data_IF_536201877444
#
_entry.id   IF_536201877444
#
_cell.length_a   1.000
_cell.length_b   1.000
_cell.length_c   1.000
_cell.angle_alpha   90.00
_cell.angle_beta   90.00
_cell.angle_gamma   90.00
#
_symmetry.space_group_name_H-M   'P 1'
#
loop_
_entity.id
_entity.type
_entity.pdbx_description
1 polymer ?
#
# COMPACT_ATOMS: atom_id res chain seq x y z
N UNK A 1 22.81 -10.59 4.07
CA UNK A 1 21.97 -11.67 3.70
C UNK A 1 20.80 -10.47 3.44
N UNK A 2 20.54 -10.00 2.15
CA UNK A 2 19.43 -9.27 1.61
C UNK A 2 18.13 -10.21 1.05
N UNK A 3 17.21 -9.89 1.68
CA UNK A 3 16.21 -10.75 1.27
C UNK A 3 15.59 -9.48 0.22
N UNK A 4 15.55 -9.72 -1.36
CA UNK A 4 14.59 -8.88 -2.01
C UNK A 4 13.29 -8.86 -1.74
N UNK A 5 12.33 -9.28 -0.99
CA UNK A 5 11.27 -9.26 -0.92
C UNK A 5 10.37 -7.56 -1.36
N UNK A 6 9.87 -8.14 -2.73
CA UNK A 6 9.86 -7.44 -3.77
C UNK A 6 8.81 -6.62 -3.12
N UNK A 7 8.48 -5.21 -3.16
CA UNK A 7 7.68 -5.00 -2.33
C UNK A 7 6.41 -4.85 -2.91
N UNK A 8 5.22 -5.07 -2.56
CA UNK A 8 4.13 -5.35 -2.92
C UNK A 8 3.31 -4.19 -3.67
N UNK A 9 3.12 -4.51 -4.91
CA UNK A 9 2.42 -3.37 -5.94
C UNK A 9 1.11 -3.38 -5.87
N UNK A 10 0.31 -2.34 -5.63
CA UNK A 10 -0.99 -2.63 -5.39
C UNK A 10 -0.78 -1.65 -6.05
N UNK A 11 -2.25 -1.49 -7.27
CA UNK A 11 -2.51 -1.10 -8.27
C UNK A 11 -4.05 -0.12 -7.69
N UNK A 12 -4.56 0.77 -6.95
CA UNK A 12 -4.81 1.75 -6.05
C UNK A 12 -5.54 3.12 -7.06
N UNK A 13 -7.23 2.95 -7.37
CA UNK A 13 -7.51 4.20 -7.45
C UNK A 13 -6.74 5.56 -7.13
N UNK A 14 -6.58 6.66 -7.67
CA UNK A 14 -5.91 7.48 -7.44
C UNK A 14 -6.54 8.81 -6.12
N UNK A 15 -8.11 8.14 -6.27
CA UNK A 15 -8.84 8.61 -5.18
C UNK A 15 -8.94 7.84 -3.82
N UNK A 16 -8.88 6.72 -3.87
CA UNK A 16 -8.86 5.61 -2.90
C UNK A 16 -7.01 5.91 -1.92
N UNK A 17 -5.89 6.32 -2.99
CA UNK A 17 -4.74 6.67 -2.71
C UNK A 17 -4.22 6.92 -1.10
N UNK A 18 -4.95 7.72 -0.80
CA UNK A 18 -5.01 9.22 0.44
C UNK A 18 -5.92 8.33 1.72
N UNK A 19 -6.75 7.59 1.19
CA UNK A 19 -7.52 6.75 2.14
C UNK A 19 -6.68 5.41 2.73
N UNK A 20 -5.59 4.97 2.08
CA UNK A 20 -4.98 3.79 2.30
C UNK A 20 -3.84 3.96 2.60
N UNK A 21 -2.94 5.04 2.41
CA UNK A 21 -1.88 5.79 2.90
C UNK A 21 -1.90 6.37 4.25
N UNK A 22 -3.06 7.42 4.22
CA UNK A 22 -3.69 7.86 5.86
C UNK A 22 -3.61 6.54 6.86
N UNK A 23 -4.47 5.22 6.45
CA UNK A 23 -4.80 4.33 7.11
C UNK A 23 -3.42 3.47 7.61
N UNK A 24 -2.72 3.17 6.55
CA UNK A 24 -1.29 2.57 6.57
C UNK A 24 -0.59 3.28 7.67
N UNK A 25 -0.49 5.01 7.68
CA UNK A 25 0.70 5.24 8.70
C UNK A 25 0.02 5.44 10.15
N UNK A 26 -1.63 5.70 9.80
CA UNK A 26 -2.10 5.22 11.15
C UNK A 26 -2.05 3.90 12.05
N UNK A 27 -2.28 2.80 11.45
CA UNK A 27 -2.37 1.49 11.65
C UNK A 27 -1.16 0.68 11.49
N UNK A 28 0.14 0.81 10.63
CA UNK A 28 1.39 0.96 10.54
C UNK A 28 2.08 1.57 10.39
N UNK A 29 2.44 2.70 11.50
CA UNK A 29 3.24 3.62 11.43
C UNK A 29 4.89 3.00 11.03
N UNK A 30 5.45 2.05 11.39
CA UNK A 30 6.52 1.18 10.69
C UNK A 30 6.99 0.89 9.86
N UNK A 31 5.63 0.81 8.41
CA UNK A 31 5.39 0.09 7.53
C UNK A 31 6.19 1.29 6.50
N UNK A 32 6.96 0.55 5.91
CA UNK A 32 7.62 1.04 4.71
C UNK A 32 6.97 1.44 3.03
N UNK A 33 6.76 2.91 2.89
CA UNK A 33 5.74 2.89 1.43
C UNK A 33 6.59 3.40 0.43
N UNK A 34 6.64 3.00 -0.36
CA UNK A 34 7.17 4.18 -1.91
C UNK A 34 6.07 4.34 -2.59
N UNK A 35 5.59 5.79 -2.94
CA UNK A 35 4.32 5.70 -4.08
C UNK A 35 5.38 6.59 -5.26
N UNK A 36 4.96 5.58 -6.37
CA UNK A 36 5.19 6.18 -7.73
C UNK A 36 3.94 6.17 -8.30
N UNK A 37 3.80 7.69 -9.46
CA UNK A 37 2.76 7.93 -9.88
C UNK A 37 3.36 7.64 -11.08
N UNK A 38 2.35 7.09 -12.26
CA UNK A 38 2.91 6.18 -13.27
C UNK A 38 1.83 6.59 -14.68
N UNK A 39 0.91 6.76 -13.72
CA UNK A 39 -0.33 7.35 -14.89
C UNK A 39 -1.61 8.85 -13.90
N UNK A 40 -2.57 9.14 -14.92
CA UNK A 40 -3.61 9.79 -14.41
C UNK A 40 -4.71 9.18 -13.92
N UNK A 41 -4.60 7.94 -14.02
CA UNK A 41 -5.46 6.80 -14.51
C UNK A 41 -5.17 5.95 -13.27
N UNK A 42 -4.42 5.32 -12.51
CA UNK A 42 -4.11 4.48 -11.53
C UNK A 42 -2.39 4.98 -11.21
N UNK A 43 -2.94 4.40 -9.67
CA UNK A 43 -1.36 4.99 -8.90
C UNK A 43 -0.66 3.72 -8.32
N UNK A 44 0.74 3.37 -8.25
CA UNK A 44 0.99 2.06 -8.25
C UNK A 44 1.52 2.69 -5.92
N UNK A 45 1.15 1.76 -5.28
CA UNK A 45 1.66 1.99 -4.27
C UNK A 45 2.42 0.61 -4.03
N UNK A 46 3.71 1.00 -3.57
CA UNK A 46 4.44 0.01 -3.07
C UNK A 46 4.62 0.21 -1.69
N UNK A 47 4.46 -0.97 -1.23
CA UNK A 47 4.39 -1.40 0.32
C UNK A 47 5.27 -2.24 0.56
N UNK A 48 6.39 -2.16 1.38
CA UNK A 48 7.06 -3.52 2.05
C UNK A 48 6.35 -3.63 3.34
N UNK A 49 5.58 -4.63 3.51
CA UNK A 49 4.72 -5.40 4.41
C UNK A 49 6.25 -6.31 5.10
N UNK A 50 6.32 -5.98 6.38
CA UNK A 50 7.21 -6.96 7.13
C UNK A 50 6.41 -8.54 7.81
N UNK A 51 4.82 -8.20 7.05
CA UNK A 51 3.96 -9.07 7.58
C UNK A 51 2.82 -9.26 6.79
N UNK A 52 2.31 -10.24 5.72
CA UNK A 52 1.37 -10.38 4.53
C UNK A 52 -0.35 -10.10 5.38
N UNK A 53 -0.10 -10.44 6.81
CA UNK A 53 -1.57 -9.86 7.40
C UNK A 53 -1.87 -8.07 6.96
N UNK A 54 -1.01 -7.40 7.05
CA UNK A 54 -0.85 -6.03 6.49
C UNK A 54 -1.26 -6.11 5.31
N UNK A 55 -1.13 -6.94 4.15
CA UNK A 55 -1.98 -6.40 2.88
C UNK A 55 -3.63 -7.26 2.82
N UNK A 56 -3.69 -8.00 3.67
CA UNK A 56 -4.97 -8.49 3.71
C UNK A 56 -5.84 -7.24 4.52
N UNK A 57 -5.65 -6.96 5.36
CA UNK A 57 -5.93 -5.92 6.04
C UNK A 57 -6.41 -4.43 5.27
N UNK A 58 -5.04 -4.39 4.16
CA UNK A 58 -5.24 -2.81 3.62
C UNK A 58 -6.32 -3.12 2.56
N UNK A 59 -6.45 -4.64 1.74
CA UNK A 59 -7.47 -5.12 0.82
C UNK A 59 -8.75 -4.78 1.16
N UNK A 60 -8.91 -5.61 2.48
CA UNK A 60 -10.18 -5.52 3.30
C UNK A 60 -10.72 -3.80 3.69
N UNK A 61 -9.86 -3.34 3.64
CA UNK A 61 -10.10 -1.97 3.72
C UNK A 61 -10.59 -1.31 2.53
N UNK A 62 -10.21 -1.23 1.57
CA UNK A 62 -10.45 -0.50 0.28
C UNK A 62 -11.69 -1.15 0.19
N UNK A 63 -11.58 -2.53 -0.48
CA UNK A 63 -12.86 -3.47 -0.74
C UNK A 63 -14.64 -3.14 0.28
N UNK A 64 -13.88 -2.64 1.34
CA UNK A 64 -15.30 -1.82 1.75
C UNK A 64 -15.62 -0.94 1.98
N UNK A 65 -15.09 0.44 0.72
CA UNK A 65 -15.42 1.65 0.49
C UNK A 65 -16.11 1.59 -0.94
#
# INVERSE_FOLDING_TARGET
MFYAEYPVILEIAPEERVKALRWLVSTHPRLDYLLEEEDDDSAELRVRPEDASVLDALADMLERE
#
